data_IF_456930838513
#
_entry.id   IF_456930838513
#
_cell.length_a   1.000
_cell.length_b   1.000
_cell.length_c   1.000
_cell.angle_alpha   90.00
_cell.angle_beta   90.00
_cell.angle_gamma   90.00
#
_symmetry.space_group_name_H-M   'P 1'
#
loop_
_entity.id
_entity.type
_entity.pdbx_description
1 polymer ?
#
# COMPACT_ATOMS: atom_id res chain seq x y z
N UNK A 1 24.22 11.75 -58.55
CA UNK A 1 23.27 12.32 -58.39
C UNK A 1 22.63 10.67 -57.20
N UNK A 2 22.56 11.01 -55.73
CA UNK A 2 22.36 10.30 -54.41
C UNK A 2 20.84 9.97 -54.84
N UNK A 3 20.23 8.76 -54.11
CA UNK A 3 18.75 8.16 -54.52
C UNK A 3 18.09 8.48 -53.32
N UNK A 4 17.65 9.33 -53.00
CA UNK A 4 16.42 9.54 -52.01
C UNK A 4 16.04 8.49 -51.55
N UNK A 5 15.80 7.94 -50.27
CA UNK A 5 15.45 6.90 -49.24
C UNK A 5 14.21 7.03 -49.10
N UNK A 6 13.05 6.10 -49.36
CA UNK A 6 12.22 5.76 -49.07
C UNK A 6 11.62 6.26 -47.50
N UNK A 7 11.48 7.25 -46.96
CA UNK A 7 10.74 7.70 -45.85
C UNK A 7 9.07 8.08 -45.90
N UNK A 8 8.58 6.73 -45.69
CA UNK A 8 6.74 6.66 -45.91
C UNK A 8 5.78 5.80 -44.95
N UNK A 9 6.73 4.47 -44.82
CA UNK A 9 6.06 3.47 -44.13
C UNK A 9 5.96 3.56 -42.61
N UNK A 10 7.74 4.10 -42.24
CA UNK A 10 7.72 3.95 -40.59
C UNK A 10 6.64 4.98 -39.95
N UNK A 11 6.59 6.31 -40.54
CA UNK A 11 5.93 7.94 -39.75
C UNK A 11 4.17 7.57 -40.28
N UNK A 12 3.85 6.74 -40.96
CA UNK A 12 2.28 6.43 -41.24
C UNK A 12 1.75 5.79 -39.76
N UNK A 13 2.65 4.25 -39.52
CA UNK A 13 2.38 3.60 -38.62
C UNK A 13 2.63 4.45 -37.04
N UNK A 14 3.24 5.15 -36.90
CA UNK A 14 3.70 6.22 -35.94
C UNK A 14 2.44 7.34 -35.59
N UNK A 15 1.95 7.90 -36.55
CA UNK A 15 0.85 8.42 -36.25
C UNK A 15 -0.47 7.38 -36.39
N UNK A 16 -0.68 6.30 -36.77
CA UNK A 16 -2.22 5.70 -36.49
C UNK A 16 -1.98 5.07 -35.01
N UNK A 17 -0.56 5.09 -34.58
CA UNK A 17 -0.30 4.33 -33.19
C UNK A 17 -0.41 5.50 -32.14
N UNK A 18 -0.69 6.91 -33.05
CA UNK A 18 -0.35 8.05 -31.55
C UNK A 18 -1.88 8.58 -31.47
N UNK A 19 -3.23 7.88 -32.64
CA UNK A 19 -4.15 8.13 -32.90
C UNK A 19 -5.04 7.27 -32.14
N UNK A 20 -4.17 5.89 -31.80
CA UNK A 20 -5.44 4.83 -30.63
C UNK A 20 -4.70 5.11 -29.53
N UNK A 21 -4.33 6.22 -28.91
CA UNK A 21 -3.77 6.80 -27.81
C UNK A 21 -4.41 8.43 -27.26
N UNK A 22 -5.63 8.63 -27.89
CA UNK A 22 -6.60 9.16 -27.82
C UNK A 22 -7.90 8.60 -27.20
N UNK A 23 -7.76 7.75 -26.02
CA UNK A 23 -8.77 7.62 -25.07
C UNK A 23 -9.85 8.26 -24.75
N UNK A 24 -10.75 9.00 -26.00
CA UNK A 24 -11.50 9.62 -25.22
C UNK A 24 -12.37 9.27 -24.68
N UNK A 25 -12.67 10.24 -23.47
CA UNK A 25 -13.61 9.70 -22.40
C UNK A 25 -14.56 9.87 -23.01
N UNK A 26 -15.27 8.55 -23.44
CA UNK A 26 -17.08 8.13 -24.01
C UNK A 26 -18.03 8.64 -23.00
N UNK A 27 -18.85 9.42 -23.49
CA UNK A 27 -19.61 9.92 -22.96
C UNK A 27 -20.87 8.37 -23.31
N UNK A 28 -21.48 8.29 -22.29
CA UNK A 28 -21.95 7.09 -22.50
C UNK A 28 -23.46 7.23 -21.77
N UNK A 29 -24.76 6.27 -22.43
CA UNK A 29 -25.72 5.89 -21.66
C UNK A 29 -26.69 4.97 -20.88
N UNK A 30 -27.00 5.30 -19.92
CA UNK A 30 -27.04 3.73 -19.34
C UNK A 30 -28.32 4.28 -18.01
N UNK A 31 -29.38 3.06 -17.57
CA UNK A 31 -30.43 2.89 -16.74
C UNK A 31 -29.62 3.21 -15.62
N UNK A 32 -30.19 4.15 -14.72
CA UNK A 32 -29.85 4.52 -13.51
C UNK A 32 -30.93 3.41 -12.62
N UNK A 33 -29.88 2.14 -11.80
CA UNK A 33 -30.70 0.77 -11.46
C UNK A 33 -30.47 1.14 -9.81
N UNK A 34 -29.25 1.91 -9.10
CA UNK A 34 -29.74 2.21 -7.68
C UNK A 34 -28.99 3.94 -7.48
N UNK A 35 -29.24 4.59 -6.55
CA UNK A 35 -28.79 5.55 -5.89
C UNK A 35 -28.37 5.11 -4.02
N UNK A 36 -26.75 5.39 -4.13
CA UNK A 36 -26.46 4.86 -3.07
C UNK A 36 -26.63 6.34 -1.62
N UNK A 37 -26.37 8.12 -2.45
CA UNK A 37 -26.66 8.50 -1.29
C UNK A 37 -27.00 9.58 -2.63
N UNK A 38 -27.07 11.16 -1.76
CA UNK A 38 -27.58 12.33 -2.97
C UNK A 38 -27.00 12.48 -3.96
N UNK A 39 -25.47 11.88 -4.23
CA UNK A 39 -24.65 12.18 -4.73
C UNK A 39 -23.57 11.38 -6.04
N UNK A 40 -23.80 9.90 -5.50
CA UNK A 40 -23.56 8.90 -5.96
C UNK A 40 -24.93 7.41 -6.45
N UNK A 41 -24.67 7.54 -7.74
CA UNK A 41 -25.56 6.42 -8.63
C UNK A 41 -25.31 5.07 -8.70
N UNK A 42 -25.75 4.22 -9.44
CA UNK A 42 -25.49 3.17 -9.77
C UNK A 42 -25.85 2.80 -11.37
N UNK A 43 -25.20 2.98 -12.07
CA UNK A 43 -26.03 2.94 -14.11
C UNK A 43 -26.05 1.57 -14.56
N UNK A 44 -26.65 1.09 -14.55
CA UNK A 44 -26.20 -0.20 -16.07
C UNK A 44 -26.22 0.67 -17.35
N UNK A 45 -25.08 -0.09 -17.55
CA UNK A 45 -24.57 0.00 -19.30
C UNK A 45 -24.24 -1.15 -20.06
N UNK A 46 -24.19 -1.95 -20.93
CA UNK A 46 -24.23 -3.26 -21.75
C UNK A 46 -23.65 -4.43 -20.14
N UNK A 47 -25.00 -4.67 -19.60
CA UNK A 47 -25.09 -5.42 -18.82
C UNK A 47 -24.14 -5.58 -17.33
N UNK A 48 -23.49 -4.14 -17.31
CA UNK A 48 -22.47 -3.97 -16.34
C UNK A 48 -23.35 -2.73 -15.38
N UNK A 49 -22.91 -2.99 -13.98
CA UNK A 49 -23.48 -2.11 -13.33
C UNK A 49 -22.16 -0.74 -12.54
N UNK A 50 -22.00 0.18 -13.39
CA UNK A 50 -20.87 1.48 -13.42
C UNK A 50 -21.27 1.95 -11.40
N UNK A 51 -20.39 2.61 -10.63
CA UNK A 51 -20.61 3.04 -10.00
C UNK A 51 -20.33 4.90 -10.52
N UNK A 52 -21.01 6.00 -10.33
CA UNK A 52 -20.92 7.06 -10.94
C UNK A 52 -20.90 8.39 -9.63
N UNK A 53 -20.34 8.92 -9.06
CA UNK A 53 -20.44 10.22 -8.85
C UNK A 53 -20.61 11.41 -9.74
N UNK A 54 -21.27 12.10 -8.64
CA UNK A 54 -21.54 13.32 -9.45
C UNK A 54 -20.60 14.48 -9.41
N UNK A 55 -19.78 15.21 -10.25
CA UNK A 55 -18.93 15.85 -10.47
C UNK A 55 -19.34 17.38 -9.52
N UNK A 56 -18.13 17.72 -9.27
CA UNK A 56 -18.17 19.29 -8.34
C UNK A 56 -19.10 19.65 -7.48
N UNK A 57 -19.59 18.59 -6.92
CA UNK A 57 -20.84 18.34 -5.77
C UNK A 57 -20.50 17.33 -4.45
N UNK A 58 -21.21 17.67 -3.33
CA UNK A 58 -20.98 16.90 -2.39
C UNK A 58 -22.33 16.98 -1.02
N UNK A 59 -23.17 15.58 -1.28
CA UNK A 59 -24.40 15.76 -0.23
C UNK A 59 -24.09 15.44 1.11
N UNK A 60 -25.16 15.85 1.92
CA UNK A 60 -25.07 15.24 3.54
C UNK A 60 -25.12 13.46 3.41
N UNK A 61 -24.12 13.16 4.07
CA UNK A 61 -24.03 12.14 4.34
C UNK A 61 -25.51 11.21 5.13
N UNK A 62 -25.40 9.88 4.63
CA UNK A 62 -27.07 9.11 5.24
C UNK A 62 -27.24 9.34 6.57
N UNK A 63 -26.33 9.52 7.76
CA UNK A 63 -26.48 10.06 9.04
C UNK A 63 -26.41 10.94 9.26
N UNK A 64 -26.05 12.22 8.27
CA UNK A 64 -26.11 13.59 8.33
C UNK A 64 -27.32 14.02 8.12
N UNK A 65 -27.90 15.67 8.95
CA UNK A 65 -29.16 15.93 8.28
C UNK A 65 -29.43 15.87 7.22
N UNK A 66 -30.60 15.57 6.60
CA UNK A 66 -30.75 16.11 5.16
C UNK A 66 -30.05 14.77 4.00
N UNK A 67 -29.60 14.11 4.64
CA UNK A 67 -28.74 12.94 3.79
C UNK A 67 -29.61 12.50 2.61
N UNK A 68 -31.12 11.17 4.03
CA UNK A 68 -32.13 10.86 3.25
C UNK A 68 -32.83 11.38 2.45
N UNK A 69 -33.02 12.98 2.63
CA UNK A 69 -33.99 13.51 1.56
C UNK A 69 -33.23 14.33 0.27
N UNK A 70 -31.50 14.12 0.56
CA UNK A 70 -30.77 14.59 -0.84
C UNK A 70 -30.80 13.40 -2.00
N UNK A 71 -30.89 12.03 -0.59
CA UNK A 71 -31.22 10.46 -1.69
C UNK A 71 -32.76 10.63 -2.31
N UNK A 72 -33.40 10.89 -1.53
CA UNK A 72 -34.91 11.05 -2.24
C UNK A 72 -35.12 11.83 -3.32
N UNK A 73 -34.68 13.03 -2.56
CA UNK A 73 -34.54 13.97 -4.21
C UNK A 73 -34.04 13.40 -6.29
N UNK A 74 -32.60 12.70 -5.76
CA UNK A 74 -32.33 12.46 -6.52
C UNK A 74 -32.52 11.20 -7.01
N UNK A 75 -33.13 10.33 -6.02
CA UNK A 75 -33.80 9.29 -6.53
C UNK A 75 -35.45 9.60 -7.64
N UNK A 76 -35.83 10.66 -7.24
CA UNK A 76 -36.97 11.30 -7.79
C UNK A 76 -36.71 11.77 -9.32
N UNK A 77 -35.06 12.44 -9.31
CA UNK A 77 -35.17 12.73 -10.86
C UNK A 77 -34.41 11.32 -11.51
N UNK A 78 -33.50 10.66 -11.52
CA UNK A 78 -32.75 9.96 -11.79
C UNK A 78 -33.32 8.25 -11.98
N UNK A 79 -33.96 8.10 -11.27
CA UNK A 79 -33.81 6.32 -10.64
C UNK A 79 -34.64 5.98 -11.43
N UNK A 80 -34.31 4.95 -12.02
CA UNK A 80 -35.26 4.23 -13.07
C UNK A 80 -35.09 4.32 -14.16
N UNK A 81 -34.79 5.72 -14.66
CA UNK A 81 -33.95 6.65 -16.10
C UNK A 81 -32.93 5.96 -16.61
N UNK A 82 -33.11 6.51 -17.98
CA UNK A 82 -31.71 6.05 -19.16
C UNK A 82 -31.20 7.53 -19.05
N UNK A 83 -29.99 7.79 -18.55
CA UNK A 83 -29.39 9.29 -18.70
C UNK A 83 -27.94 9.11 -19.10
N UNK A 84 -27.80 10.28 -19.90
CA UNK A 84 -26.17 10.42 -20.20
C UNK A 84 -24.93 10.69 -19.44
N UNK A 85 -23.95 10.07 -19.04
CA UNK A 85 -22.93 10.09 -18.51
C UNK A 85 -21.87 11.14 -18.71
N UNK A 86 -21.22 11.37 -18.55
CA UNK A 86 -20.31 12.70 -19.23
C UNK A 86 -19.06 12.66 -18.35
N UNK A 87 -18.07 11.82 -18.98
CA UNK A 87 -16.98 11.57 -17.48
C UNK A 87 -16.37 12.30 -17.68
N UNK A 88 -15.47 13.00 -16.23
CA UNK A 88 -14.81 13.88 -16.12
C UNK A 88 -13.56 13.60 -15.90
N UNK A 89 -13.40 12.32 -14.83
CA UNK A 89 -13.07 11.83 -14.23
C UNK A 89 -12.57 10.46 -13.59
N UNK A 90 -11.81 9.72 -13.00
CA UNK A 90 -12.40 8.74 -11.92
C UNK A 90 -11.35 8.51 -10.65
N UNK A 91 -12.11 8.79 -9.84
CA UNK A 91 -11.50 8.55 -8.23
C UNK A 91 -10.66 7.86 -7.98
N UNK A 92 -10.45 8.14 -7.13
CA UNK A 92 -9.23 6.24 -6.60
C UNK A 92 -9.76 5.51 -5.87
N UNK A 93 -11.28 5.09 -5.49
CA UNK A 93 -12.09 3.99 -5.44
C UNK A 93 -12.94 3.39 -6.67
N UNK A 94 -12.15 3.89 -8.04
CA UNK A 94 -12.57 3.38 -9.08
C UNK A 94 -13.99 3.70 -9.49
N UNK A 95 -14.76 5.09 -8.62
CA UNK A 95 -16.04 5.77 -9.28
C UNK A 95 -15.36 6.33 -10.54
N UNK A 96 -16.82 6.54 -11.48
CA UNK A 96 -16.55 7.17 -12.58
C UNK A 96 -17.13 8.56 -11.85
N UNK A 97 -16.46 10.09 -11.82
CA UNK A 97 -17.14 10.83 -11.81
C UNK A 97 -17.12 11.86 -13.08
N UNK A 98 -18.27 12.45 -12.83
CA UNK A 98 -19.47 12.59 -14.17
C UNK A 98 -20.15 13.79 -14.11
N UNK A 99 -20.65 14.67 -14.96
CA UNK A 99 -21.76 15.75 -15.33
C UNK A 99 -23.27 14.28 -15.48
N UNK A 100 -23.99 14.24 -14.97
CA UNK A 100 -25.19 13.28 -15.16
C UNK A 100 -26.32 14.12 -15.92
N UNK A 101 -27.03 13.92 -17.29
CA UNK A 101 -27.80 14.47 -17.82
C UNK A 101 -28.99 13.65 -18.29
N UNK A 102 -30.27 14.35 -17.60
CA UNK A 102 -31.77 13.53 -17.57
C UNK A 102 -31.91 13.36 -18.48
N UNK A 103 -33.06 12.79 -19.17
CA UNK A 103 -33.94 12.46 -20.34
C UNK A 103 -34.66 13.86 -20.98
N UNK A 104 -34.32 14.95 -19.84
CA UNK A 104 -34.94 16.18 -20.13
C UNK A 104 -34.29 17.30 -20.61
N UNK A 105 -33.14 16.66 -20.90
CA UNK A 105 -31.60 17.43 -21.25
C UNK A 105 -31.09 18.41 -19.84
N UNK A 106 -31.60 17.85 -18.75
CA UNK A 106 -31.31 18.72 -17.41
C UNK A 106 -30.26 18.09 -16.94
N UNK A 107 -29.32 18.99 -16.52
CA UNK A 107 -27.96 18.22 -15.51
C UNK A 107 -28.21 17.54 -14.21
N UNK A 108 -28.18 16.96 -13.47
CA UNK A 108 -28.68 16.07 -12.20
C UNK A 108 -28.11 16.77 -11.25
N UNK A 109 -26.46 17.15 -11.52
CA UNK A 109 -25.69 17.53 -10.29
C UNK A 109 -26.21 19.04 -10.32
N UNK A 110 -26.33 19.70 -11.22
CA UNK A 110 -27.35 21.14 -11.09
C UNK A 110 -28.54 21.14 -10.32
N UNK A 111 -29.15 20.52 -10.36
CA UNK A 111 -30.71 20.46 -9.89
C UNK A 111 -30.69 19.86 -8.42
N UNK A 112 -29.58 19.09 -8.15
CA UNK A 112 -29.67 19.19 -6.95
C UNK A 112 -29.10 20.02 -5.61
N UNK A 113 -27.89 20.75 -6.46
CA UNK A 113 -27.90 21.79 -5.99
C UNK A 113 -28.75 23.18 -5.84
N UNK A 114 -29.23 23.32 -7.03
CA UNK A 114 -30.30 24.20 -6.94
C UNK A 114 -31.70 23.94 -5.60
N UNK A 115 -31.72 22.94 -6.13
CA UNK A 115 -32.66 22.59 -5.21
C UNK A 115 -32.31 22.50 -3.27
N UNK A 116 -30.78 22.84 -3.01
CA UNK A 116 -30.48 23.00 -1.42
C UNK A 116 -30.34 21.59 -0.88
N UNK A 117 -29.90 20.24 -2.14
CA UNK A 117 -29.54 19.24 -1.32
C UNK A 117 -28.07 18.87 -1.78
N UNK A 118 -27.32 19.67 -1.68
CA UNK A 118 -25.53 19.05 -2.08
C UNK A 118 -25.00 21.00 -1.98
N UNK A 119 -24.11 20.87 -1.38
CA UNK A 119 -22.69 21.74 -1.46
C UNK A 119 -22.23 21.38 -2.27
N UNK A 120 -21.87 22.83 -2.75
CA UNK A 120 -20.52 23.13 -4.27
C UNK A 120 -19.81 22.67 -3.36
N UNK A 121 -18.70 21.64 -4.43
CA UNK A 121 -17.73 20.61 -3.70
C UNK A 121 -16.58 22.11 -4.12
N UNK A 122 -16.18 23.28 -3.67
CA UNK A 122 -14.83 24.02 -4.32
C UNK A 122 -13.73 23.21 -4.46
N UNK A 123 -13.53 22.59 -3.47
CA UNK A 123 -11.69 21.57 -3.46
C UNK A 123 -11.66 21.68 -4.68
N UNK A 124 -12.62 20.62 -5.47
CA UNK A 124 -12.83 19.49 -6.76
C UNK A 124 -13.20 20.44 -7.63
N UNK A 125 -13.94 21.49 -7.56
CA UNK A 125 -14.41 22.24 -8.98
C UNK A 125 -14.15 23.87 -8.48
N UNK A 126 -13.24 24.46 -8.07
CA UNK A 126 -13.07 25.66 -7.81
C UNK A 126 -13.62 27.07 -8.92
N UNK A 127 -13.65 26.31 -9.90
CA UNK A 127 -13.83 27.15 -10.93
C UNK A 127 -15.35 27.29 -11.98
N UNK A 128 -16.09 26.55 -11.06
CA UNK A 128 -17.64 26.31 -11.94
C UNK A 128 -18.52 27.27 -11.17
N UNK A 129 -18.68 28.42 -11.73
CA UNK A 129 -19.32 29.51 -11.61
C UNK A 129 -21.10 28.93 -11.43
N UNK A 130 -21.37 27.94 -12.13
CA UNK A 130 -22.88 27.71 -12.34
C UNK A 130 -23.17 27.12 -11.16
N UNK A 131 -22.42 25.94 -10.33
CA UNK A 131 -22.61 25.43 -9.11
C UNK A 131 -22.64 26.59 -7.98
N UNK A 132 -21.52 27.56 -7.98
CA UNK A 132 -21.23 28.32 -7.03
C UNK A 132 -22.63 29.38 -6.80
N UNK A 133 -23.19 29.55 -8.16
CA UNK A 133 -24.43 30.88 -8.44
C UNK A 133 -25.58 29.81 -8.04
N UNK A 134 -26.00 28.46 -8.23
CA UNK A 134 -26.71 28.00 -7.79
C UNK A 134 -27.21 27.28 -6.20
N UNK A 135 -25.86 27.46 -5.57
CA UNK A 135 -25.77 27.29 -4.57
C UNK A 135 -26.21 28.55 -3.76
N UNK A 136 -25.33 29.43 -4.03
CA UNK A 136 -25.89 30.81 -3.68
C UNK A 136 -27.69 31.62 -3.83
N UNK A 137 -27.96 31.02 -4.79
CA UNK A 137 -29.63 31.24 -4.83
C UNK A 137 -29.99 29.92 -3.98
N UNK A 138 -30.03 28.95 -3.74
CA UNK A 138 -30.79 28.01 -2.75
C UNK A 138 -30.30 28.54 -1.27
N UNK A 139 -29.15 28.79 -1.05
CA UNK A 139 -29.08 29.57 0.54
C UNK A 139 -29.95 30.61 0.58
N UNK A 140 -29.85 31.94 -0.46
CA UNK A 140 -31.18 33.02 -0.38
C UNK A 140 -32.12 32.51 0.08
N UNK A 141 -32.15 31.42 -0.79
CA UNK A 141 -33.85 31.12 -0.63
C UNK A 141 -34.49 30.08 0.62
N UNK A 142 -33.46 29.65 1.38
CA UNK A 142 -33.52 28.80 2.36
C UNK A 142 -33.90 27.35 2.16
N UNK A 143 -33.51 27.17 0.72
CA UNK A 143 -33.85 25.58 0.25
C UNK A 143 -32.98 23.94 0.98
N UNK A 144 -33.62 23.24 0.63
CA UNK A 144 -33.37 22.54 1.17
C UNK A 144 -32.67 21.97 2.84
N UNK A 145 -31.00 21.67 2.63
CA UNK A 145 -30.51 21.97 3.70
C UNK A 145 -30.21 23.45 4.30
N UNK A 146 -30.17 24.13 3.35
CA UNK A 146 -30.72 25.91 3.52
C UNK A 146 -31.48 26.32 4.47
N UNK A 147 -32.22 25.46 5.19
CA UNK A 147 -33.68 26.07 6.18
C UNK A 147 -33.34 25.81 7.49
N UNK A 148 -32.18 24.64 7.70
CA UNK A 148 -31.44 24.71 8.61
C UNK A 148 -30.22 26.44 8.97
N UNK A 149 -30.29 26.40 10.18
CA UNK A 149 -29.73 28.08 10.60
C UNK A 149 -28.02 27.47 10.62
N UNK A 150 -27.46 26.42 10.75
CA UNK A 150 -26.25 26.36 11.16
C UNK A 150 -25.92 24.72 10.56
N UNK A 151 -25.98 24.98 8.24
CA UNK A 151 -26.09 23.62 7.79
C UNK A 151 -24.41 23.04 7.86
N UNK A 152 -24.01 22.02 8.55
CA UNK A 152 -22.45 21.46 8.35
C UNK A 152 -22.55 20.71 6.92
N UNK A 153 -21.54 20.90 6.26
CA UNK A 153 -20.72 20.74 5.35
C UNK A 153 -20.37 19.16 5.32
N UNK A 154 -20.55 18.67 4.39
CA UNK A 154 -20.27 16.69 4.45
C UNK A 154 -19.00 16.53 4.72
N UNK A 155 -17.93 17.52 4.30
CA UNK A 155 -16.24 17.42 4.88
C UNK A 155 -16.25 17.67 6.11
N UNK A 156 -17.01 18.32 6.89
CA UNK A 156 -16.92 18.67 8.10
C UNK A 156 -17.33 17.57 9.20
N UNK A 157 -18.93 17.34 8.66
CA UNK A 157 -19.28 16.00 9.33
C UNK A 157 -18.01 15.02 9.28
N UNK A 158 -17.71 14.50 8.00
CA UNK A 158 -16.80 13.54 8.04
C UNK A 158 -15.44 13.95 8.98
N UNK A 159 -15.28 14.64 9.30
CA UNK A 159 -13.97 14.97 9.89
C UNK A 159 -14.29 15.04 11.61
N UNK A 160 -15.52 15.69 11.88
CA UNK A 160 -16.08 15.51 13.36
C UNK A 160 -16.43 13.57 13.67
N UNK A 161 -17.05 12.88 13.07
CA UNK A 161 -16.58 11.77 13.02
C UNK A 161 -16.11 10.92 13.65
N UNK A 162 -14.77 11.21 12.77
CA UNK A 162 -12.90 10.58 12.55
C UNK A 162 -12.94 11.08 14.32
N UNK A 163 -12.92 12.33 14.15
CA UNK A 163 -12.18 12.75 15.66
C UNK A 163 -13.47 12.36 16.84
N UNK A 164 -14.28 11.81 16.78
CA UNK A 164 -15.05 11.52 17.95
C UNK A 164 -14.86 10.42 18.24
N UNK A 165 -14.70 9.04 16.63
CA UNK A 165 -14.44 7.57 17.27
C UNK A 165 -12.90 7.55 17.58
N UNK A 166 -12.13 8.39 16.99
CA UNK A 166 -10.53 8.34 17.72
C UNK A 166 -10.16 8.51 19.25
N UNK A 167 -11.32 10.21 19.42
CA UNK A 167 -11.68 9.85 21.10
C UNK A 167 -12.31 8.86 21.79
N UNK A 168 -13.04 8.20 21.45
CA UNK A 168 -13.79 7.04 21.85
C UNK A 168 -12.82 5.62 21.83
N UNK A 169 -11.88 5.30 20.74
CA UNK A 169 -10.70 4.51 20.66
C UNK A 169 -9.69 4.61 22.13
N UNK A 170 -9.52 6.04 21.98
CA UNK A 170 -8.31 6.40 23.05
C UNK A 170 -9.01 5.85 24.30
N UNK A 171 -10.26 6.37 24.89
CA UNK A 171 -10.84 6.05 26.24
C UNK A 171 -10.92 5.04 26.14
N UNK A 172 -11.19 3.92 25.45
CA UNK A 172 -11.02 2.29 25.19
C UNK A 172 -10.02 1.58 25.88
N UNK A 173 -9.09 2.34 24.99
CA UNK A 173 -7.42 1.86 24.97
C UNK A 173 -6.95 2.39 26.49
N UNK A 174 -7.51 3.67 27.16
CA UNK A 174 -7.12 4.05 28.13
C UNK A 174 -8.01 3.32 29.84
N UNK A 175 -9.05 2.76 29.46
CA UNK A 175 -9.84 2.22 30.47
C UNK A 175 -9.75 0.55 30.22
N UNK A 176 -9.21 -0.02 29.20
CA UNK A 176 -9.04 -1.64 29.18
C UNK A 176 -7.55 -1.58 29.67
N UNK A 177 -6.82 -1.04 29.25
CA UNK A 177 -5.25 -1.08 29.17
C UNK A 177 -4.81 -2.10 27.85
N UNK A 178 -5.74 -2.47 27.30
CA UNK A 178 -5.06 -2.90 25.89
C UNK A 178 -5.13 -2.04 24.80
N UNK A 179 -3.78 -2.30 24.19
CA UNK A 179 -3.14 -1.37 23.19
C UNK A 179 -1.51 -1.40 22.76
N UNK A 180 -0.56 -1.17 21.61
CA UNK A 180 0.37 -1.12 21.77
C UNK A 180 1.06 -0.38 22.74
N UNK A 181 2.50 -0.88 23.29
CA UNK A 181 3.42 -0.16 24.76
C UNK A 181 4.44 0.51 23.57
N UNK A 182 4.58 1.97 24.25
CA UNK A 182 5.18 3.14 23.79
C UNK A 182 6.23 3.07 24.84
N UNK A 183 7.41 3.44 23.83
CA UNK A 183 8.43 2.94 24.92
C UNK A 183 9.85 3.31 24.56
N UNK A 184 11.50 2.91 24.93
CA UNK A 184 12.74 3.61 24.64
C UNK A 184 13.56 1.96 25.27
N UNK A 185 13.77 1.32 23.95
CA UNK A 185 14.75 0.48 23.83
C UNK A 185 15.75 0.77 25.02
N UNK A 186 16.63 1.90 24.62
CA UNK A 186 17.43 2.10 25.11
C UNK A 186 17.53 2.24 26.99
N UNK A 187 16.32 2.97 27.54
CA UNK A 187 16.13 3.26 28.96
C UNK A 187 15.63 1.99 29.37
N UNK A 188 14.65 1.06 28.61
CA UNK A 188 13.84 0.16 28.85
C UNK A 188 12.81 0.59 29.55
N UNK A 189 12.29 1.86 29.56
CA UNK A 189 10.82 2.64 29.98
C UNK A 189 10.03 2.29 29.17
N UNK A 190 9.07 1.40 29.28
CA UNK A 190 7.32 0.97 28.38
C UNK A 190 6.64 1.04 29.19
N UNK A 191 5.56 2.07 28.26
CA UNK A 191 4.37 2.21 28.77
C UNK A 191 3.46 1.35 28.30
N UNK A 192 2.61 1.08 29.00
CA UNK A 192 1.12 0.48 28.55
C UNK A 192 0.08 1.49 28.08
N UNK A 193 -0.59 1.30 27.42
CA UNK A 193 -1.95 1.92 27.31
C UNK A 193 -2.43 2.39 28.57
N UNK A 194 -2.79 3.57 28.56
CA UNK A 194 -3.82 4.33 30.26
C UNK A 194 -2.55 4.39 31.08
N UNK A 195 -1.29 4.22 30.65
CA UNK A 195 -0.30 4.85 31.72
C UNK A 195 -0.15 6.31 31.80
N UNK A 196 -0.30 6.67 33.03
CA UNK A 196 0.10 8.54 33.21
C UNK A 196 0.97 9.19 32.21
N UNK A 197 2.22 8.26 31.96
CA UNK A 197 3.81 8.29 31.08
C UNK A 197 3.14 7.70 29.94
N UNK A 198 2.09 7.21 29.28
CA UNK A 198 2.13 6.79 28.03
C UNK A 198 2.27 7.73 26.72
N UNK A 199 2.03 8.72 26.49
CA UNK A 199 2.96 9.81 25.92
C UNK A 199 4.22 10.24 26.51
N UNK A 200 5.14 10.00 26.86
CA UNK A 200 6.52 10.44 27.38
C UNK A 200 7.47 10.94 26.05
N UNK A 201 7.79 12.12 26.00
CA UNK A 201 8.59 12.15 24.56
C UNK A 201 10.52 11.68 24.50
N UNK A 202 10.23 11.02 25.35
CA UNK A 202 11.40 10.21 25.53
C UNK A 202 11.27 8.57 24.73
N UNK A 203 10.52 8.07 24.61
CA UNK A 203 9.88 7.05 24.14
C UNK A 203 9.56 7.91 22.40
N UNK A 204 10.18 6.30 21.54
CA UNK A 204 10.55 6.44 20.66
C UNK A 204 9.78 5.41 19.74
N UNK A 205 9.74 4.32 20.66
CA UNK A 205 9.14 3.20 19.73
C UNK A 205 7.63 2.29 19.95
N UNK A 206 7.26 1.93 19.24
CA UNK A 206 5.33 1.64 19.61
C UNK A 206 5.87 -0.04 19.04
N UNK A 207 5.42 -0.53 20.47
CA UNK A 207 5.62 -2.57 20.86
C UNK A 207 3.76 -2.70 20.94
N UNK A 208 3.26 -4.19 20.22
CA UNK A 208 2.00 -4.72 20.17
C UNK A 208 1.82 -5.41 21.30
N UNK A 209 3.13 -5.45 22.37
CA UNK A 209 3.11 -6.33 23.40
C UNK A 209 3.91 -5.78 24.41
N UNK A 210 4.22 -6.42 25.75
CA UNK A 210 5.41 -6.05 26.84
C UNK A 210 6.46 -7.04 26.12
N UNK A 211 6.41 -8.11 25.85
CA UNK A 211 7.02 -9.09 25.34
C UNK A 211 7.69 -9.16 24.11
N UNK A 212 7.11 -8.15 23.31
CA UNK A 212 7.69 -7.28 22.14
C UNK A 212 8.71 -6.29 22.81
N UNK A 213 8.58 -5.85 23.20
CA UNK A 213 9.50 -4.71 23.78
C UNK A 213 10.38 -4.62 24.28
N UNK A 214 10.33 -5.90 25.31
CA UNK A 214 11.27 -6.82 25.98
C UNK A 214 12.79 -7.41 24.88
N UNK A 215 12.06 -8.14 24.07
CA UNK A 215 13.09 -9.00 23.43
C UNK A 215 13.53 -7.71 22.25
N UNK A 216 12.93 -6.72 22.18
CA UNK A 216 13.43 -5.49 21.59
C UNK A 216 14.82 -4.74 21.87
N UNK A 217 14.40 -4.94 23.27
CA UNK A 217 15.31 -4.20 24.66
C UNK A 217 16.74 -5.49 24.06
N UNK A 218 16.27 -6.27 24.63
CA UNK A 218 17.47 -7.43 24.81
C UNK A 218 17.90 -7.92 23.78
N UNK A 219 17.45 -7.72 22.18
CA UNK A 219 18.40 -7.97 21.16
C UNK A 219 19.40 -6.75 20.87
N UNK A 220 19.35 -5.67 21.56
CA UNK A 220 20.07 -4.50 21.32
C UNK A 220 21.33 -4.75 22.55
N UNK A 221 20.88 -5.05 23.44
CA UNK A 221 22.01 -5.72 24.55
C UNK A 221 22.86 -6.95 23.85
N UNK A 222 22.71 -8.05 23.34
CA UNK A 222 23.13 -8.80 22.76
C UNK A 222 23.87 -7.85 21.53
N UNK A 223 24.30 -6.73 20.77
CA UNK A 223 24.91 -6.48 19.80
C UNK A 223 25.80 -5.34 19.97
N UNK A 224 25.49 -4.54 21.56
CA UNK A 224 26.24 -4.04 22.64
C UNK A 224 27.40 -4.37 22.91
N UNK A 225 27.12 -5.84 23.35
CA UNK A 225 27.96 -6.42 23.68
C UNK A 225 28.70 -8.00 23.61
N UNK A 226 28.76 -7.56 21.50
CA UNK A 226 29.99 -8.06 21.10
C UNK A 226 31.25 -7.55 20.71
N UNK A 227 31.34 -6.43 21.84
CA UNK A 227 32.63 -5.52 21.86
C UNK A 227 32.79 -5.11 23.38
N UNK A 228 32.40 -6.61 24.23
CA UNK A 228 32.95 -6.00 25.71
C UNK A 228 32.91 -7.18 26.56
N UNK A 229 33.82 -8.35 26.63
CA UNK A 229 34.02 -9.04 27.70
C UNK A 229 34.67 -10.36 27.14
N UNK A 230 35.95 -10.28 27.18
CA UNK A 230 36.83 -10.73 27.26
C UNK A 230 36.89 -10.62 28.89
N UNK A 231 37.41 -11.72 29.68
CA UNK A 231 37.39 -11.59 31.22
C UNK A 231 36.37 -11.32 31.88
N UNK A 232 35.93 -12.51 33.03
CA UNK A 232 35.69 -12.81 34.02
C UNK A 232 34.50 -13.66 34.46
N UNK A 233 34.22 -14.61 35.36
CA UNK A 233 34.70 -15.69 36.10
C UNK A 233 34.31 -16.80 36.27
N UNK A 234 34.89 -18.15 36.44
CA UNK A 234 34.26 -19.34 37.02
C UNK A 234 33.55 -19.20 38.16
N UNK A 235 32.55 -19.48 38.60
CA UNK A 235 32.10 -20.56 39.76
C UNK A 235 30.77 -21.64 39.72
N UNK A 236 31.52 -22.93 40.27
CA UNK A 236 30.65 -23.96 41.00
C UNK A 236 29.37 -24.26 40.15
N UNK A 237 28.70 -25.71 40.40
CA UNK A 237 29.42 -26.84 40.21
C UNK A 237 28.24 -28.06 40.35
N UNK A 238 28.05 -28.80 39.31
CA UNK A 238 28.19 -29.88 39.44
C UNK A 238 28.41 -30.61 38.19
N UNK A 239 28.97 -32.18 38.54
CA UNK A 239 29.51 -32.75 37.61
C UNK A 239 28.51 -33.70 36.84
N UNK A 240 28.27 -33.75 35.18
CA UNK A 240 27.66 -34.80 35.31
C UNK A 240 28.77 -35.91 34.39
N UNK A 241 28.38 -36.70 34.37
CA UNK A 241 29.33 -38.33 34.38
C UNK A 241 30.23 -38.43 32.90
N UNK A 242 31.06 -39.46 32.49
CA UNK A 242 31.79 -40.09 31.89
C UNK A 242 31.46 -40.20 30.11
N UNK A 243 30.42 -40.37 29.94
CA UNK A 243 29.59 -40.08 28.47
C UNK A 243 29.61 -39.05 27.89
N UNK A 244 30.40 -37.73 28.23
CA UNK A 244 30.28 -36.54 26.95
C UNK A 244 31.65 -36.50 26.52
N UNK A 245 32.63 -37.39 26.35
CA UNK A 245 33.56 -37.65 25.60
C UNK A 245 33.54 -37.96 23.78
N UNK A 246 32.88 -37.68 22.98
CA UNK A 246 33.13 -37.77 21.54
C UNK A 246 32.23 -36.75 21.40
N UNK A 247 32.70 -35.68 20.50
CA UNK A 247 32.26 -34.61 19.44
C UNK A 247 33.22 -33.32 19.96
N UNK A 248 34.25 -33.65 19.54
CA UNK A 248 35.29 -32.07 20.09
C UNK A 248 36.26 -31.97 18.61
N UNK A 249 35.36 -32.33 17.58
CA UNK A 249 36.17 -32.28 16.48
C UNK A 249 35.48 -32.30 15.36
N UNK A 250 35.07 -31.03 14.69
CA UNK A 250 34.74 -30.38 13.61
C UNK A 250 33.71 -28.78 13.76
N UNK A 251 34.37 -27.89 13.98
CA UNK A 251 34.29 -26.50 13.68
C UNK A 251 35.24 -25.88 12.77
N UNK A 252 36.50 -26.33 12.93
CA UNK A 252 37.77 -25.83 12.41
C UNK A 252 37.33 -26.16 10.11
N UNK A 253 36.93 -27.02 10.20
CA UNK A 253 36.37 -27.30 8.68
C UNK A 253 35.82 -26.23 7.55
N UNK A 254 35.11 -26.36 8.64
CA UNK A 254 33.70 -24.76 8.02
C UNK A 254 34.53 -23.53 7.64
N UNK A 255 35.94 -23.41 8.35
CA UNK A 255 36.25 -21.96 8.25
C UNK A 255 37.55 -21.82 7.05
N UNK A 256 38.13 -23.04 7.34
CA UNK A 256 39.13 -22.94 6.13
C UNK A 256 38.62 -23.22 5.02
N UNK A 257 37.52 -23.65 4.54
CA UNK A 257 37.00 -23.70 3.36
C UNK A 257 35.97 -22.30 3.06
N UNK A 258 35.70 -21.63 3.99
CA UNK A 258 35.55 -19.91 3.84
C UNK A 258 36.79 -19.24 3.36
N UNK A 259 37.86 -19.54 3.58
CA UNK A 259 39.19 -18.87 3.79
C UNK A 259 39.81 -19.01 2.18
N UNK A 260 39.20 -20.61 2.04
CA UNK A 260 40.13 -21.28 0.38
C UNK A 260 39.03 -20.01 -0.44
N UNK A 261 38.10 -20.13 -0.32
CA UNK A 261 36.61 -19.87 -1.52
C UNK A 261 37.37 -18.18 -1.78
N UNK A 262 37.54 -17.27 -0.51
CA UNK A 262 38.03 -16.15 -0.18
C UNK A 262 39.30 -15.58 -0.84
N UNK A 263 40.50 -16.58 -0.86
CA UNK A 263 41.38 -16.63 -1.51
C UNK A 263 41.38 -16.55 -2.85
N UNK A 264 40.76 -17.72 -3.62
CA UNK A 264 40.27 -17.62 -4.61
C UNK A 264 39.94 -16.91 -5.44
N UNK A 265 38.70 -16.10 -4.95
CA UNK A 265 38.20 -14.89 -5.50
C UNK A 265 39.18 -13.62 -5.82
N UNK A 266 39.92 -13.42 -4.92
CA UNK A 266 41.31 -12.93 -4.93
C UNK A 266 42.33 -12.94 -5.81
N UNK A 267 42.31 -13.88 -5.71
CA UNK A 267 43.79 -14.42 -7.35
C UNK A 267 43.38 -14.08 -8.38
N UNK A 268 41.77 -14.33 -8.83
CA UNK A 268 41.10 -13.97 -10.19
C UNK A 268 40.91 -12.85 -10.41
N UNK A 269 41.10 -11.56 -9.95
CA UNK A 269 40.96 -10.25 -10.24
C UNK A 269 39.47 -9.43 -10.62
N UNK A 270 39.02 -10.23 -10.10
CA UNK A 270 37.63 -9.52 -10.35
C UNK A 270 36.75 -8.73 -9.68
N UNK A 271 37.63 -8.38 -8.27
CA UNK A 271 36.85 -7.15 -7.61
C UNK A 271 36.56 -6.10 -8.32
N UNK A 272 36.41 -5.62 -8.81
CA UNK A 272 36.65 -4.66 -9.97
C UNK A 272 34.97 -4.53 -11.08
N UNK A 273 34.43 -5.60 -11.20
CA UNK A 273 32.83 -5.41 -11.93
C UNK A 273 31.59 -6.01 -10.79
N UNK A 274 31.75 -5.18 -9.75
CA UNK A 274 30.59 -4.97 -8.96
C UNK A 274 30.54 -3.84 -8.54
N UNK A 275 31.39 -3.33 -8.70
CA UNK A 275 30.52 -1.43 -8.26
C UNK A 275 29.96 -0.68 -9.35
N UNK A 276 30.08 -1.37 -10.79
CA UNK A 276 29.62 -0.58 -12.52
C UNK A 276 28.24 -0.82 -12.61
N UNK A 277 27.11 -2.22 -11.58
CA UNK A 277 25.96 -2.00 -11.71
C UNK A 277 25.08 -1.79 -10.27
N UNK A 278 25.37 -0.55 -9.79
CA UNK A 278 25.10 -0.11 -8.76
C UNK A 278 24.45 1.47 -8.80
N UNK A 279 24.90 1.85 -10.33
CA UNK A 279 24.58 3.27 -10.59
C UNK A 279 23.50 3.46 -11.85
N UNK A 280 22.94 2.72 -12.25
CA UNK A 280 21.60 2.61 -13.24
C UNK A 280 21.05 2.22 -12.58
N UNK A 281 20.70 2.59 -11.23
CA UNK A 281 18.69 2.33 -11.51
C UNK A 281 17.39 2.96 -11.92
N UNK A 282 17.49 2.94 -13.25
CA UNK A 282 15.65 3.28 -13.31
C UNK A 282 15.11 2.05 -12.97
N UNK A 283 14.33 2.42 -12.00
CA UNK A 283 12.74 1.62 -11.65
C UNK A 283 12.49 0.11 -12.17
N UNK A 284 12.39 -0.53 -11.01
CA UNK A 284 11.50 -1.66 -11.25
C UNK A 284 10.73 -2.10 -9.76
N UNK A 285 9.87 -2.00 -9.58
CA UNK A 285 8.04 -2.09 -8.89
C UNK A 285 8.47 -3.92 -8.78
N UNK A 286 8.30 -4.46 -7.98
CA UNK A 286 7.22 -6.23 -7.70
C UNK A 286 7.78 -6.84 -6.65
N UNK A 287 7.09 -7.56 -5.79
CA UNK A 287 7.69 -7.94 -4.67
C UNK A 287 7.60 -9.72 -4.94
N UNK A 288 7.03 -9.62 -6.28
CA UNK A 288 6.79 -11.42 -6.31
C UNK A 288 7.90 -12.51 -6.69
N UNK A 289 8.55 -12.11 -6.50
CA UNK A 289 10.04 -12.56 -7.42
C UNK A 289 10.85 -13.42 -6.72
N UNK A 290 10.86 -12.95 -5.40
CA UNK A 290 11.56 -13.24 -4.15
C UNK A 290 11.19 -14.45 -3.77
N UNK A 291 10.13 -15.42 -3.55
CA UNK A 291 9.60 -16.16 -2.82
C UNK A 291 9.61 -17.45 -3.40
N UNK A 292 9.91 -17.69 -4.95
CA UNK A 292 10.56 -19.17 -5.29
C UNK A 292 12.08 -19.57 -5.28
N UNK A 293 12.65 -18.42 -5.23
CA UNK A 293 14.56 -18.77 -4.59
C UNK A 293 14.68 -19.59 -3.67
N UNK A 294 13.98 -19.23 -2.57
CA UNK A 294 13.79 -19.96 -1.53
C UNK A 294 13.35 -21.39 -0.72
N UNK A 295 12.35 -21.72 -1.54
CA UNK A 295 11.88 -23.00 -1.76
C UNK A 295 13.01 -24.37 -2.27
N UNK A 296 13.43 -23.93 -3.35
CA UNK A 296 14.12 -25.13 -4.22
C UNK A 296 15.90 -24.84 -3.41
N UNK A 297 16.21 -24.39 -2.48
CA UNK A 297 17.14 -24.76 -1.51
C UNK A 297 17.28 -25.18 -0.96
N UNK A 298 15.85 -25.25 0.08
CA UNK A 298 15.77 -26.27 0.82
C UNK A 298 15.70 -27.87 0.95
N UNK A 299 15.12 -27.82 -0.71
CA UNK A 299 14.81 -29.38 -1.25
C UNK A 299 15.95 -29.75 -1.63
N UNK A 300 16.71 -29.33 -2.17
CA UNK A 300 17.98 -29.81 -2.62
C UNK A 300 19.29 -30.57 -1.25
N UNK A 301 18.96 -29.47 0.15
CA UNK A 301 19.71 -30.56 1.03
C UNK A 301 19.06 -31.61 1.72
N UNK A 302 18.20 -32.04 1.05
CA UNK A 302 17.73 -32.94 2.21
C UNK A 302 18.22 -34.93 1.28
N UNK A 303 18.84 -34.75 0.45
CA UNK A 303 19.04 -36.10 -0.42
C UNK A 303 20.29 -36.27 -0.92
N UNK A 304 21.06 -36.08 -0.27
CA UNK A 304 23.06 -36.08 -0.18
C UNK A 304 23.39 -36.67 0.95
N UNK A 305 22.98 -37.96 1.15
CA UNK A 305 23.71 -39.11 2.11
C UNK A 305 23.94 -40.35 1.17
N UNK A 306 25.20 -40.93 0.87
CA UNK A 306 25.78 -41.60 -0.30
C UNK A 306 26.07 -41.11 -1.35
N UNK A 307 27.16 -39.98 -1.38
CA UNK A 307 28.09 -40.46 -2.69
C UNK A 307 29.66 -39.64 -1.85
N UNK A 308 30.79 -40.22 -1.92
CA UNK A 308 32.27 -39.21 -1.03
C UNK A 308 32.51 -38.38 -1.75
N UNK A 309 31.97 -37.87 -2.76
CA UNK A 309 32.38 -36.71 -3.66
C UNK A 309 31.62 -35.28 -3.82
N UNK A 310 31.77 -34.63 -3.52
CA UNK A 310 30.53 -33.22 -3.91
C UNK A 310 31.07 -32.64 -5.18
N UNK A 311 30.16 -32.52 -6.31
CA UNK A 311 30.12 -32.25 -7.81
C UNK A 311 29.17 -30.28 -7.92
N UNK A 312 29.74 -29.61 -8.08
CA UNK A 312 29.53 -28.21 -7.89
C UNK A 312 29.09 -27.96 -9.21
N UNK A 313 27.65 -27.28 -9.30
CA UNK A 313 26.91 -27.62 -10.77
C UNK A 313 26.80 -25.80 -10.89
N UNK A 314 26.86 -25.44 -12.38
CA UNK A 314 26.16 -23.82 -12.61
C UNK A 314 25.05 -24.31 -13.89
N UNK A 315 24.46 -23.29 -13.69
CA UNK A 315 23.34 -23.30 -14.82
C UNK A 315 23.24 -21.82 -15.30
N UNK A 316 22.74 -21.68 -16.37
CA UNK A 316 22.79 -20.94 -16.79
C UNK A 316 21.77 -21.10 -18.15
N UNK A 317 20.57 -20.26 -18.48
CA UNK A 317 19.48 -20.27 -19.89
C UNK A 317 19.09 -22.09 -19.71
N UNK A 318 18.88 -22.24 -18.83
CA UNK A 318 18.59 -23.65 -18.88
C UNK A 318 19.42 -24.96 -19.77
N UNK A 319 20.72 -24.50 -19.15
CA UNK A 319 21.64 -25.46 -19.64
C UNK A 319 23.12 -25.46 -18.16
N UNK A 320 22.83 -26.98 -17.64
CA UNK A 320 23.89 -26.67 -16.95
C UNK A 320 25.29 -27.52 -16.37
N UNK A 321 26.12 -27.04 -16.24
CA UNK A 321 27.75 -27.75 -16.89
C UNK A 321 27.91 -27.74 -15.23
N UNK A 322 29.18 -28.38 -15.08
CA UNK A 322 29.52 -28.92 -13.98
C UNK A 322 31.25 -28.43 -13.69
N UNK A 323 31.55 -27.64 -12.63
CA UNK A 323 32.20 -26.36 -12.37
C UNK A 323 33.18 -27.41 -11.90
N UNK A 324 33.48 -28.01 -10.81
CA UNK A 324 34.33 -28.62 -9.90
C UNK A 324 33.99 -30.19 -9.55
N UNK A 325 34.77 -30.99 -8.81
CA UNK A 325 34.52 -32.35 -7.99
C UNK A 325 35.74 -32.03 -7.18
N UNK A 326 34.47 -31.96 -5.72
CA UNK A 326 35.98 -31.76 -4.74
C UNK A 326 35.65 -33.11 -4.18
N UNK A 327 37.29 -34.16 -4.42
CA UNK A 327 37.69 -35.22 -3.49
C UNK A 327 37.43 -35.29 -2.13
N UNK A 328 37.36 -36.43 -1.68
CA UNK A 328 37.51 -36.84 0.10
C UNK A 328 38.31 -36.42 0.84
N UNK A 329 38.58 -35.64 1.59
CA UNK A 329 40.11 -35.35 2.47
C UNK A 329 40.40 -36.92 2.97
N UNK A 330 41.59 -37.31 2.64
CA UNK A 330 42.55 -38.33 3.04
C UNK A 330 42.95 -37.28 4.40
N UNK A 331 42.53 -38.00 5.58
CA UNK A 331 43.34 -37.50 6.84
C UNK A 331 45.43 -37.32 6.61
#
# INVERSE_FOLDING_TARGET
>A
MKPMKRLSTGLTLLVGLLILALAAWADFSGKVVGISDGDTISVMHEGKAAKVRLAGIDCPESHQPFGTKAKQFTSGLAFGKVVTIQERDRDRYGRIVADVILPDGKNLNQEIVRAGFAWWYRQYAPGDQTLKGLEAQAQAAGKGLWADKEPVPPWEWRKGERERRQGQQRKETQATGEGPYHGNVKSRAFHRPGCRHYDCKNCTAVFQSREEADKAADRRGSLDGWWGSSMRRTSFSSQPSRWARATWLSLDSRMETYRAVLAAMRAEGEASRFSALAREGKGMSSPRLIRHAKSSSSALASRAMASDSVSIWVTTSGKSRKVTTIPPSTE
#
